data_IF_477073984165
#
_entry.id   IF_477073984165
#
_cell.length_a   1.000
_cell.length_b   1.000
_cell.length_c   1.000
_cell.angle_alpha   90.00
_cell.angle_beta   90.00
_cell.angle_gamma   90.00
#
_symmetry.space_group_name_H-M   'P 1'
#
loop_
_entity.id
_entity.type
_entity.pdbx_description
1 polymer ?
#
# COMPACT_ATOMS: atom_id res chain seq x y z
N UNK A 1 -44.20 8.82 11.66
CA UNK A 1 -43.54 7.66 11.63
C UNK A 1 -42.49 7.97 12.86
N UNK A 2 -42.34 7.11 13.78
CA UNK A 2 -41.21 7.37 15.00
C UNK A 2 -40.07 6.84 14.00
N UNK A 3 -38.83 7.24 15.18
CA UNK A 3 -37.44 6.72 15.11
C UNK A 3 -37.28 5.22 15.46
N UNK A 4 -38.54 4.87 16.22
CA UNK A 4 -38.46 3.37 15.89
C UNK A 4 -39.21 2.75 15.19
N UNK A 5 -39.66 3.18 14.50
CA UNK A 5 -40.38 2.59 13.30
C UNK A 5 -39.33 2.41 11.86
N UNK A 6 -38.34 3.82 11.93
CA UNK A 6 -38.02 3.43 10.95
C UNK A 6 -36.52 3.03 11.16
N UNK A 7 -36.19 2.42 12.56
CA UNK A 7 -35.54 1.72 13.24
C UNK A 7 -35.94 0.12 12.51
N UNK A 8 -37.30 -0.39 12.79
CA UNK A 8 -37.51 -1.43 12.48
C UNK A 8 -37.67 -1.58 10.68
N UNK A 9 -37.76 -0.92 10.37
CA UNK A 9 -38.03 -1.14 9.05
C UNK A 9 -36.48 -0.94 8.26
N UNK A 10 -35.54 -0.45 8.83
CA UNK A 10 -33.99 -0.16 8.36
C UNK A 10 -33.36 -1.90 8.88
N UNK A 11 -33.50 -2.25 10.19
CA UNK A 11 -33.15 -3.62 10.33
C UNK A 11 -34.25 -4.36 9.73
N UNK A 12 -35.57 -4.56 8.92
CA UNK A 12 -35.52 -5.08 8.26
C UNK A 12 -35.44 -5.34 6.61
N UNK A 13 -34.97 -4.75 6.21
CA UNK A 13 -34.01 -4.71 4.69
C UNK A 13 -32.95 -5.33 4.68
N UNK A 14 -32.98 -6.43 4.43
CA UNK A 14 -31.56 -6.57 3.87
C UNK A 14 -30.09 -6.40 3.39
N UNK A 15 -29.45 -6.20 4.10
CA UNK A 15 -27.89 -5.17 3.28
C UNK A 15 -27.72 -6.01 2.27
N UNK A 16 -27.28 -4.50 1.23
CA UNK A 16 -26.56 -5.10 -0.12
C UNK A 16 -26.22 -5.72 -0.33
N UNK A 17 -25.27 -6.28 0.89
CA UNK A 17 -23.92 -7.29 0.46
C UNK A 17 -24.93 -8.90 0.83
N UNK A 18 -25.96 -8.75 1.34
CA UNK A 18 -27.29 -9.89 1.59
C UNK A 18 -27.90 -10.00 0.56
N UNK A 19 -28.22 -9.17 -0.33
CA UNK A 19 -28.78 -9.21 -1.63
C UNK A 19 -27.85 -9.40 -2.74
N UNK A 20 -26.52 -8.98 -2.39
CA UNK A 20 -25.19 -9.46 -3.56
C UNK A 20 -25.15 -11.50 -3.29
N UNK A 21 -24.94 -11.49 -2.10
CA UNK A 21 -24.90 -13.11 -1.16
C UNK A 21 -26.14 -13.54 -2.07
N UNK A 22 -27.10 -13.26 -2.27
CA UNK A 22 -28.07 -14.18 -2.24
C UNK A 22 -28.63 -14.05 -3.96
N UNK A 23 -27.91 -12.86 -4.68
CA UNK A 23 -28.05 -12.71 -6.41
C UNK A 23 -26.97 -14.00 -6.72
N UNK A 24 -25.68 -13.79 -5.92
CA UNK A 24 -24.62 -14.63 -6.14
C UNK A 24 -24.88 -16.42 -6.13
N UNK A 25 -25.82 -16.65 -5.05
CA UNK A 25 -25.82 -17.65 -4.82
C UNK A 25 -27.58 -18.10 -5.84
N UNK A 26 -28.26 -17.24 -5.67
CA UNK A 26 -29.21 -17.67 -7.27
C UNK A 26 -28.90 -17.80 -8.53
N UNK A 27 -27.69 -16.71 -9.14
CA UNK A 27 -26.60 -17.45 -10.28
C UNK A 27 -26.03 -18.80 -10.27
N UNK A 28 -25.51 -19.16 -9.04
CA UNK A 28 -25.31 -20.80 -9.01
C UNK A 28 -26.20 -21.84 -9.21
N UNK A 29 -27.81 -21.13 -9.17
CA UNK A 29 -28.77 -22.17 -9.31
C UNK A 29 -29.51 -22.60 -11.43
N UNK A 30 -28.74 -23.50 -11.54
CA UNK A 30 -29.10 -23.83 -12.75
C UNK A 30 -30.33 -23.74 -13.25
N UNK A 31 -31.40 -23.58 -12.60
CA UNK A 31 -33.04 -23.27 -12.63
C UNK A 31 -33.19 -21.92 -12.65
N UNK A 32 -32.76 -21.18 -12.12
CA UNK A 32 -32.95 -19.71 -12.17
C UNK A 32 -32.76 -19.18 -13.65
N UNK A 33 -33.86 -18.65 -13.61
CA UNK A 33 -34.33 -18.17 -15.27
C UNK A 33 -33.85 -16.74 -15.21
N UNK A 34 -32.84 -17.24 -16.41
CA UNK A 34 -31.83 -15.53 -16.22
C UNK A 34 -32.44 -14.59 -17.36
N UNK A 35 -33.75 -13.73 -17.00
CA UNK A 35 -34.88 -13.66 -18.08
C UNK A 35 -34.19 -11.52 -17.73
N UNK A 36 -33.52 -11.21 -17.90
CA UNK A 36 -32.46 -9.87 -17.87
C UNK A 36 -31.19 -10.18 -18.48
N UNK A 37 -31.79 -9.95 -19.99
CA UNK A 37 -30.19 -9.39 -20.35
C UNK A 37 -29.46 -8.40 -20.02
N UNK A 38 -29.75 -7.79 -19.50
CA UNK A 38 -28.84 -6.56 -18.47
C UNK A 38 -28.57 -7.31 -17.23
N UNK A 39 -28.71 -8.26 -16.55
CA UNK A 39 -27.75 -8.98 -15.58
C UNK A 39 -26.69 -9.68 -15.91
N UNK A 40 -26.83 -10.61 -17.03
CA UNK A 40 -25.74 -10.86 -17.82
C UNK A 40 -24.77 -10.12 -18.27
N UNK A 41 -25.33 -8.82 -18.64
CA UNK A 41 -24.14 -7.81 -19.37
C UNK A 41 -23.75 -7.36 -17.81
N UNK A 42 -24.35 -6.92 -17.00
CA UNK A 42 -24.00 -6.48 -15.76
C UNK A 42 -22.76 -7.22 -15.30
N UNK A 43 -23.17 -8.56 -15.21
CA UNK A 43 -21.81 -9.95 -14.93
C UNK A 43 -20.77 -10.04 -15.49
N UNK A 44 -21.01 -9.72 -16.77
CA UNK A 44 -19.75 -9.61 -17.53
C UNK A 44 -19.30 -8.04 -17.60
N UNK A 45 -19.81 -6.84 -17.33
CA UNK A 45 -19.44 -5.72 -17.64
C UNK A 45 -18.42 -5.80 -15.89
N UNK A 46 -18.60 -6.34 -15.08
CA UNK A 46 -18.08 -6.59 -13.73
C UNK A 46 -16.88 -7.23 -13.59
N UNK A 47 -16.84 -8.24 -14.67
CA UNK A 47 -15.33 -9.54 -15.50
C UNK A 47 -14.46 -7.83 -15.88
N UNK A 48 -15.09 -7.37 -16.50
CA UNK A 48 -14.00 -5.69 -17.36
C UNK A 48 -13.99 -5.20 -16.51
N UNK A 49 -14.49 -4.80 -15.70
CA UNK A 49 -14.37 -3.18 -14.75
C UNK A 49 -13.47 -4.11 -13.39
N UNK A 50 -12.89 -5.14 -13.48
CA UNK A 50 -12.44 -5.55 -11.91
C UNK A 50 -10.94 -5.24 -12.22
N UNK A 51 -10.50 -4.17 -11.16
CA UNK A 51 -9.29 -3.46 -11.13
C UNK A 51 -8.29 -4.67 -10.96
N UNK A 52 -7.01 -4.85 -11.92
CA UNK A 52 -5.92 -5.59 -12.56
C UNK A 52 -5.16 -4.76 -11.33
N UNK A 53 -4.71 -5.39 -10.37
CA UNK A 53 -3.68 -5.05 -9.04
C UNK A 53 -2.93 -5.70 -9.33
N UNK A 54 -1.74 -5.21 -9.04
CA UNK A 54 -0.27 -6.27 -9.13
C UNK A 54 0.29 -5.65 -8.31
N UNK A 55 1.16 -6.76 -7.09
CA UNK A 55 2.51 -6.19 -5.88
C UNK A 55 3.74 -7.09 -6.99
N UNK A 56 4.91 -6.13 -6.75
CA UNK A 56 5.93 -6.24 -7.32
C UNK A 56 7.25 -6.04 -6.62
N UNK A 57 7.63 -6.99 -6.61
CA UNK A 57 8.95 -7.13 -4.83
C UNK A 57 9.99 -7.33 -5.75
N UNK A 58 11.12 -6.20 -5.57
CA UNK A 58 12.30 -5.99 -5.87
C UNK A 58 13.59 -5.90 -5.61
N UNK A 59 14.83 -7.04 -5.78
CA UNK A 59 15.10 -7.36 -4.26
C UNK A 59 15.37 -8.17 -3.73
N UNK A 60 16.43 -8.31 -2.39
CA UNK A 60 16.27 -9.51 -1.58
C UNK A 60 14.97 -8.90 -0.76
N UNK A 61 14.88 -7.49 -0.30
CA UNK A 61 14.31 -6.91 0.89
C UNK A 61 12.57 -7.07 0.04
N UNK A 62 12.36 -6.76 -1.02
CA UNK A 62 11.12 -6.40 -1.88
C UNK A 62 10.66 -7.84 -2.00
N UNK A 63 11.40 -8.79 -2.30
CA UNK A 63 10.66 -10.61 -2.47
C UNK A 63 10.56 -11.27 -0.90
N UNK A 64 11.22 -10.66 -0.03
CA UNK A 64 11.12 -11.35 1.04
C UNK A 64 9.31 -10.46 1.73
N UNK A 65 9.12 -9.40 1.33
CA UNK A 65 7.63 -8.52 2.47
C UNK A 65 6.66 -8.94 0.86
N UNK A 66 6.97 -9.67 -0.59
CA UNK A 66 5.97 -9.97 -1.59
C UNK A 66 5.84 -11.63 -0.52
N UNK A 67 6.98 -12.69 -1.12
CA UNK A 67 7.12 -13.88 -0.76
C UNK A 67 5.86 -13.93 1.08
N UNK A 68 6.40 -13.25 2.00
CA UNK A 68 5.28 -12.96 3.32
C UNK A 68 3.59 -12.61 3.00
N UNK A 69 3.63 -11.67 1.96
CA UNK A 69 2.58 -11.28 1.56
C UNK A 69 1.24 -12.24 1.25
N UNK A 70 2.19 -13.25 0.07
CA UNK A 70 1.26 -14.89 -0.58
C UNK A 70 1.71 -15.73 0.43
N UNK A 71 2.41 -15.55 1.31
CA UNK A 71 2.13 -16.81 2.38
C UNK A 71 0.64 -16.74 3.53
N UNK A 72 0.24 -15.35 3.91
CA UNK A 72 -0.79 -14.95 4.72
C UNK A 72 -2.33 -14.79 3.53
N UNK A 73 -2.19 -14.53 2.75
CA UNK A 73 -3.00 -14.70 1.48
C UNK A 73 -3.36 -13.42 0.97
N UNK A 74 -2.58 -12.88 0.13
CA UNK A 74 -3.35 -11.88 -0.52
C UNK A 74 -4.31 -12.19 -1.51
N UNK A 75 -5.55 -11.32 -1.16
CA UNK A 75 -6.73 -11.91 -2.47
C UNK A 75 -6.94 -10.71 -3.21
N UNK A 76 -7.64 -10.74 -4.77
CA UNK A 76 -7.70 -10.44 -5.15
C UNK A 76 -6.35 -9.42 -6.40
N UNK A 77 -4.70 -9.40 -5.96
CA UNK A 77 -3.96 -8.84 -6.89
C UNK A 77 -2.91 -10.02 -7.13
N UNK A 78 -2.59 -10.02 -8.25
CA UNK A 78 -1.24 -11.23 -8.48
C UNK A 78 -0.23 -10.20 -8.33
N UNK A 79 1.13 -11.66 -7.74
CA UNK A 79 2.17 -11.13 -7.70
C UNK A 79 3.52 -11.69 -8.31
N UNK A 80 4.39 -10.79 -8.24
CA UNK A 80 5.61 -11.06 -8.37
C UNK A 80 7.08 -10.66 -7.99
N UNK A 81 7.55 -11.40 -8.14
CA UNK A 81 9.24 -11.29 -7.25
C UNK A 81 10.23 -11.42 -8.45
N UNK A 82 10.90 -9.46 -8.57
CA UNK A 82 12.07 -9.23 -9.19
C UNK A 82 13.54 -9.29 -8.92
N UNK A 83 14.39 -10.29 -9.19
CA UNK A 83 15.40 -9.85 -8.63
C UNK A 83 16.94 -10.76 -9.47
N UNK A 84 18.05 -9.98 -9.18
CA UNK A 84 19.25 -10.16 -10.00
C UNK A 84 19.54 -11.39 -9.33
N UNK A 85 19.52 -11.87 -8.36
CA UNK A 85 20.24 -13.13 -7.30
C UNK A 85 19.01 -14.15 -7.56
N UNK A 86 19.51 -15.17 -8.28
CA UNK A 86 18.88 -16.66 -8.67
C UNK A 86 18.37 -17.10 -7.50
N UNK A 87 19.25 -17.55 -6.40
CA UNK A 87 19.08 -18.03 -5.31
C UNK A 87 17.70 -17.74 -4.25
N UNK A 88 18.21 -16.22 -4.25
CA UNK A 88 16.96 -15.49 -3.59
C UNK A 88 15.92 -15.71 -3.90
N UNK A 89 15.82 -15.41 -5.24
CA UNK A 89 14.71 -15.49 -6.02
C UNK A 89 14.07 -17.08 -6.35
N UNK A 90 14.98 -17.90 -6.26
CA UNK A 90 14.20 -19.53 -6.21
C UNK A 90 13.52 -19.90 -4.67
N UNK A 91 13.91 -18.99 -4.06
CA UNK A 91 13.09 -19.81 -2.51
C UNK A 91 12.02 -18.39 -1.83
N UNK A 92 11.97 -17.43 -2.63
CA UNK A 92 10.89 -16.37 -2.77
C UNK A 92 9.91 -17.20 -2.63
N UNK A 93 8.20 -16.76 -2.80
CA UNK A 93 7.15 -17.25 -2.56
C UNK A 93 6.48 -16.00 -3.49
N UNK A 94 5.63 -16.40 -4.95
CA UNK A 94 5.20 -15.20 -5.74
C UNK A 94 4.47 -16.04 -6.78
N UNK A 95 3.31 -15.24 -7.32
CA UNK A 95 2.62 -15.91 -8.46
C UNK A 95 3.56 -15.90 -9.53
N UNK A 96 3.97 -15.19 -9.99
CA UNK A 96 5.54 -14.86 -10.80
C UNK A 96 6.52 -14.85 -10.30
N UNK A 97 7.93 -15.26 -10.94
CA UNK A 97 9.52 -14.92 -10.23
C UNK A 97 10.18 -14.40 -11.52
N UNK A 98 10.93 -13.34 -12.05
CA UNK A 98 11.59 -12.63 -12.85
C UNK A 98 13.21 -12.74 -12.42
N UNK A 99 14.14 -13.56 -13.23
CA UNK A 99 15.37 -12.75 -12.92
C UNK A 99 15.75 -12.40 -14.04
N UNK A 100 16.32 -11.23 -13.57
CA UNK A 100 16.37 -10.01 -14.70
C UNK A 100 18.26 -9.89 -14.37
N UNK A 101 18.97 -9.29 -15.62
CA UNK A 101 20.39 -9.49 -15.69
C UNK A 101 21.10 -10.52 -16.07
N UNK A 102 20.35 -11.41 -16.80
CA UNK A 102 21.06 -13.42 -17.24
C UNK A 102 22.78 -13.02 -17.53
N UNK A 103 22.63 -11.98 -18.77
CA UNK A 103 23.91 -11.88 -19.07
C UNK A 103 25.04 -11.21 -18.32
N UNK A 104 24.18 -9.44 -17.94
CA UNK A 104 24.90 -9.17 -16.84
C UNK A 104 25.23 -9.99 -15.34
N UNK A 105 24.40 -10.37 -14.78
CA UNK A 105 24.38 -10.56 -13.41
C UNK A 105 25.16 -12.39 -13.20
N UNK A 106 24.30 -12.97 -14.15
CA UNK A 106 24.26 -14.35 -14.17
C UNK A 106 23.93 -14.93 -13.37
N UNK A 107 22.86 -14.24 -12.47
CA UNK A 107 22.33 -15.24 -11.41
C UNK A 107 23.01 -14.78 -9.36
N UNK A 108 23.91 -14.19 -9.92
CA UNK A 108 25.26 -13.66 -8.67
C UNK A 108 24.56 -12.60 -7.90
N UNK A 109 23.61 -12.15 -8.50
CA UNK A 109 23.09 -10.40 -7.72
C UNK A 109 23.76 -9.57 -8.52
N UNK A 110 23.68 -8.27 -7.81
CA UNK A 110 24.17 -6.96 -8.46
C UNK A 110 25.41 -6.70 -7.30
N UNK A 111 25.97 -6.87 -6.55
CA UNK A 111 26.96 -6.88 -5.88
C UNK A 111 26.60 -5.52 -5.08
N UNK A 112 25.86 -4.61 -4.68
CA UNK A 112 25.33 -4.00 -3.56
C UNK A 112 25.23 -2.80 -4.79
N UNK A 113 25.38 -3.30 -6.00
CA UNK A 113 25.75 -1.81 -6.93
C UNK A 113 24.96 -2.05 -7.32
N UNK A 114 24.06 -0.15 -7.18
CA UNK A 114 22.86 -0.16 -7.77
C UNK A 114 23.01 0.51 -9.82
N UNK A 115 23.88 0.55 -10.17
CA UNK A 115 24.07 0.31 -11.47
C UNK A 115 24.18 -0.76 -12.27
N UNK A 116 24.72 -1.88 -11.48
CA UNK A 116 24.26 -3.06 -12.11
C UNK A 116 22.81 -3.69 -11.93
N UNK A 117 22.26 -3.04 -10.68
CA UNK A 117 20.87 -3.52 -10.54
C UNK A 117 20.31 -2.66 -11.83
N UNK A 118 20.29 -1.43 -12.47
CA UNK A 118 19.35 -0.40 -13.08
C UNK A 118 20.11 -0.89 -14.78
N UNK A 119 21.14 -1.58 -14.84
CA UNK A 119 21.36 -1.96 -16.10
C UNK A 119 20.90 -3.69 -16.59
N UNK A 120 20.86 -4.44 -15.79
CA UNK A 120 19.99 -5.76 -15.30
C UNK A 120 18.35 -5.61 -15.51
N UNK A 121 18.11 -4.75 -15.10
CA UNK A 121 16.53 -4.30 -15.59
C UNK A 121 16.38 -3.47 -16.98
N UNK A 122 17.16 -2.52 -17.86
CA UNK A 122 17.06 -2.10 -18.49
C UNK A 122 17.65 -3.50 -19.78
N UNK A 123 18.29 -4.42 -19.68
CA UNK A 123 18.37 -5.61 -20.47
C UNK A 123 17.06 -6.45 -20.90
N UNK A 124 16.45 -5.99 -19.48
CA UNK A 124 14.64 -7.17 -19.39
C UNK A 124 13.68 -6.28 -20.11
N UNK A 125 13.96 -4.93 -20.08
CA UNK A 125 13.06 -4.17 -20.50
C UNK A 125 11.79 -4.43 -21.15
N UNK A 126 11.76 -4.93 -22.14
CA UNK A 126 10.37 -5.75 -22.59
C UNK A 126 9.88 -6.98 -22.47
N UNK A 127 10.30 -7.37 -21.52
CA UNK A 127 9.99 -8.52 -20.44
C UNK A 127 9.18 -8.16 -19.03
N UNK A 128 9.69 -7.34 -18.78
CA UNK A 128 8.95 -6.45 -17.72
C UNK A 128 7.91 -5.39 -17.84
N UNK A 129 7.94 -4.94 -19.31
CA UNK A 129 6.97 -4.38 -19.57
C UNK A 129 5.26 -5.27 -19.86
N UNK A 130 5.62 -6.04 -20.57
CA UNK A 130 4.76 -7.05 -20.48
C UNK A 130 4.14 -7.40 -19.59
N UNK A 131 4.63 -7.91 -18.44
CA UNK A 131 4.47 -8.19 -16.65
C UNK A 131 3.80 -7.10 -15.86
N UNK A 132 4.43 -6.11 -16.45
CA UNK A 132 3.47 -4.80 -15.54
C UNK A 132 2.48 -4.12 -16.28
N UNK A 133 1.77 -4.85 -17.13
CA UNK A 133 0.35 -4.89 -17.80
C UNK A 133 -0.97 -4.59 -16.39
N UNK A 134 -0.86 -3.93 -15.79
CA UNK A 134 -2.12 -3.90 -14.83
C UNK A 134 -2.51 -2.59 -14.80
N UNK A 135 -3.61 -2.46 -14.03
CA UNK A 135 -4.40 -0.79 -13.55
C UNK A 135 -3.53 0.26 -12.39
N UNK A 136 -2.69 -1.06 -11.37
CA UNK A 136 -2.36 -0.07 -10.13
C UNK A 136 -0.94 -1.46 -10.03
N UNK A 137 -0.18 -0.94 -9.99
CA UNK A 137 1.52 -1.57 -9.41
C UNK A 137 1.50 -0.95 -8.21
N UNK A 138 1.66 -1.90 -7.20
CA UNK A 138 2.40 -1.97 -5.57
C UNK A 138 3.69 -2.02 -5.55
N UNK A 139 4.72 -1.43 -5.71
CA UNK A 139 5.99 -1.63 -6.31
C UNK A 139 6.38 -1.80 -4.85
N UNK A 140 7.57 -2.35 -4.37
CA UNK A 140 8.01 -2.70 -2.78
C UNK A 140 9.45 -2.76 -2.81
N UNK A 141 10.29 -2.57 -2.35
CA UNK A 141 11.64 -2.60 -2.48
C UNK A 141 12.10 -1.62 -1.46
N UNK A 142 13.84 -2.40 -0.93
CA UNK A 142 14.95 -1.54 0.16
C UNK A 142 15.82 -1.08 -0.33
N UNK A 143 15.89 -0.06 -0.29
CA UNK A 143 17.20 1.58 -0.72
C UNK A 143 18.01 0.50 -0.12
N UNK A 144 19.11 1.32 -0.81
CA UNK A 144 20.93 1.44 -0.43
C UNK A 144 21.26 -0.20 -0.69
N UNK A 145 21.03 -1.49 -1.43
CA UNK A 145 21.04 -2.06 -1.64
C UNK A 145 21.46 -1.84 -3.18
N UNK A 146 21.98 -3.03 -4.28
CA UNK A 146 21.80 -2.80 -5.53
C UNK A 146 20.62 -3.13 -6.48
N UNK A 147 20.13 -4.22 -6.14
CA UNK A 147 18.70 -4.46 -7.07
C UNK A 147 17.79 -3.85 -7.13
N UNK A 148 17.28 -3.65 -5.40
CA UNK A 148 16.32 -2.88 -5.60
C UNK A 148 16.52 -1.51 -5.50
N UNK A 149 17.43 -0.60 -4.96
CA UNK A 149 17.83 0.53 -5.45
C UNK A 149 17.76 0.78 -7.67
N UNK A 150 18.57 -0.24 -8.27
CA UNK A 150 18.89 0.25 -9.36
C UNK A 150 17.67 0.34 -9.97
N UNK A 151 17.05 -1.54 -10.00
CA UNK A 151 16.34 -1.84 -10.64
C UNK A 151 14.44 -1.14 -10.63
N UNK A 152 14.35 -0.60 -9.22
CA UNK A 152 12.96 -0.40 -8.41
C UNK A 152 12.41 0.87 -9.69
N UNK A 153 13.62 1.79 -9.90
CA UNK A 153 13.17 3.27 -10.56
C UNK A 153 12.53 2.28 -12.39
N UNK A 154 13.72 1.76 -12.82
CA UNK A 154 13.12 1.37 -14.26
C UNK A 154 11.88 0.63 -14.03
N UNK A 155 11.63 -0.68 -13.49
CA UNK A 155 10.14 -1.23 -13.24
C UNK A 155 8.96 -0.09 -12.98
N UNK A 156 9.31 0.59 -11.89
CA UNK A 156 8.33 1.90 -11.72
C UNK A 156 8.06 2.69 -13.09
N UNK A 157 9.19 3.11 -13.84
CA UNK A 157 9.06 3.81 -15.24
C UNK A 157 8.25 2.62 -16.72
N UNK A 158 8.92 1.37 -16.75
CA UNK A 158 7.66 0.59 -17.15
C UNK A 158 6.34 0.93 -16.79
N UNK A 159 6.10 0.24 -15.75
CA UNK A 159 4.29 0.72 -15.32
C UNK A 159 4.18 1.65 -15.73
N UNK A 160 4.70 2.71 -15.31
CA UNK A 160 4.12 4.27 -15.93
C UNK A 160 3.94 4.16 -17.41
N UNK A 161 4.74 3.76 -18.15
CA UNK A 161 4.44 3.14 -19.57
C UNK A 161 3.18 2.73 -20.19
N UNK A 162 2.77 1.34 -19.55
CA UNK A 162 1.60 0.62 -19.14
C UNK A 162 0.43 1.82 -18.97
N UNK A 163 0.31 2.53 -18.59
CA UNK A 163 -0.39 3.43 -17.82
C UNK A 163 -0.84 3.22 -16.59
N UNK A 164 -0.18 2.48 -15.48
CA UNK A 164 -0.25 2.22 -14.52
C UNK A 164 -0.60 2.90 -13.69
N UNK A 165 -1.22 3.33 -12.80
CA UNK A 165 -0.90 3.81 -11.03
C UNK A 165 0.52 3.11 -10.45
N UNK A 166 1.48 4.27 -9.94
CA UNK A 166 2.92 3.09 -9.28
C UNK A 166 2.42 3.53 -7.80
N UNK A 167 2.35 2.73 -7.09
CA UNK A 167 2.13 2.86 -5.53
C UNK A 167 3.27 2.59 -5.07
N UNK A 168 4.78 3.29 -4.29
CA UNK A 168 5.43 2.32 -4.03
C UNK A 168 5.62 2.55 -2.98
N UNK A 169 6.24 1.44 -2.31
CA UNK A 169 6.48 1.32 -0.62
C UNK A 169 8.07 0.96 -0.97
N UNK A 170 8.75 1.60 -0.11
CA UNK A 170 9.90 1.64 0.30
C UNK A 170 10.48 1.84 1.50
N UNK A 171 11.47 0.82 2.51
CA UNK A 171 12.06 1.17 3.28
C UNK A 171 13.80 1.71 3.39
N UNK A 172 14.15 2.32 4.09
CA UNK A 172 15.48 2.98 4.13
C UNK A 172 16.08 1.91 4.92
N UNK A 173 17.84 2.29 4.74
CA UNK A 173 18.54 1.14 5.89
C UNK A 173 18.67 2.17 6.78
N UNK A 174 19.21 1.26 7.99
CA UNK A 174 19.46 1.61 9.35
C UNK A 174 20.57 2.53 8.96
N UNK A 175 21.07 3.71 9.54
CA UNK A 175 21.91 4.45 9.64
C UNK A 175 23.54 3.91 9.80
N UNK A 176 23.38 2.65 11.17
CA UNK A 176 24.58 1.53 11.15
C UNK A 176 24.79 0.64 9.97
N UNK A 177 24.22 0.66 8.99
CA UNK A 177 24.68 -0.18 7.60
C UNK A 177 25.75 0.55 6.60
N UNK A 178 26.46 1.92 7.38
CA UNK A 178 27.09 2.71 6.94
C UNK A 178 26.81 3.92 5.87
N UNK A 179 27.92 4.60 5.64
CA UNK A 179 27.13 6.11 5.09
C UNK A 179 26.88 5.88 3.38
N UNK A 180 27.62 4.68 2.79
CA UNK A 180 27.62 4.54 1.24
C UNK A 180 25.81 4.38 1.09
N UNK A 181 25.76 3.23 2.46
CA UNK A 181 24.36 2.39 2.25
C UNK A 181 22.94 3.84 1.87
N UNK A 182 23.58 4.70 2.88
CA UNK A 182 22.37 5.91 3.23
C UNK A 182 22.82 6.61 1.66
N UNK A 183 23.94 6.82 0.98
CA UNK A 183 23.87 7.54 -0.10
C UNK A 183 23.42 6.52 -1.17
N UNK A 184 23.61 5.63 -1.36
CA UNK A 184 22.94 4.87 -2.38
C UNK A 184 21.41 5.04 -2.25
N UNK A 185 20.80 4.83 -1.23
CA UNK A 185 19.49 5.03 -0.84
C UNK A 185 18.50 6.33 -1.09
N UNK A 186 19.30 7.26 -0.84
CA UNK A 186 19.04 8.95 -1.26
C UNK A 186 19.02 8.41 -3.11
N UNK A 187 20.00 8.29 -3.60
CA UNK A 187 19.94 8.23 -5.08
C UNK A 187 18.80 7.71 -5.41
N UNK A 188 18.43 6.17 -5.21
CA UNK A 188 17.54 5.57 -5.47
C UNK A 188 15.93 6.09 -4.83
N UNK A 189 15.89 7.06 -3.91
CA UNK A 189 14.90 7.40 -3.72
C UNK A 189 14.54 8.59 -4.33
N UNK A 190 15.31 9.76 -4.96
CA UNK A 190 15.08 10.73 -5.76
C UNK A 190 14.95 9.88 -7.53
N UNK A 191 14.96 8.80 -7.58
CA UNK A 191 15.16 7.85 -9.13
C UNK A 191 13.37 7.61 -8.88
N UNK A 192 13.03 6.51 -7.36
CA UNK A 192 11.82 6.21 -7.43
C UNK A 192 10.65 7.04 -7.21
N UNK A 193 11.26 8.03 -6.90
CA UNK A 193 10.00 9.68 -6.92
C UNK A 193 10.21 10.30 -8.00
N UNK A 194 10.53 10.24 -8.98
CA UNK A 194 9.82 10.80 -10.76
C UNK A 194 9.23 9.55 -11.04
N UNK A 195 8.75 8.56 -10.91
CA UNK A 195 8.26 7.32 -11.54
C UNK A 195 7.05 7.28 -10.82
N UNK A 196 7.35 7.56 -9.20
CA UNK A 196 6.22 6.64 -8.45
C UNK A 196 4.93 8.27 -8.44
N UNK A 197 3.26 7.45 -8.77
CA UNK A 197 2.27 8.73 -8.07
C UNK A 197 1.94 8.35 -6.70
N UNK A 198 2.47 7.44 -5.91
CA UNK A 198 2.58 7.73 -4.58
C UNK A 198 3.53 7.01 -3.66
N UNK A 199 3.98 7.56 -3.04
CA UNK A 199 5.47 7.00 -2.59
C UNK A 199 5.19 6.92 -1.00
N UNK A 200 5.42 6.00 -0.27
CA UNK A 200 5.92 5.55 1.02
C UNK A 200 6.72 5.20 1.82
N UNK A 201 7.95 5.91 2.69
CA UNK A 201 9.09 5.94 2.85
C UNK A 201 9.09 5.36 4.18
N UNK A 202 9.46 4.13 4.47
CA UNK A 202 9.75 3.78 5.95
C UNK A 202 11.58 3.21 6.13
N UNK A 203 11.99 4.52 7.42
CA UNK A 203 12.90 4.51 7.74
C UNK A 203 13.40 3.36 9.18
N UNK A 204 14.30 2.55 8.61
CA UNK A 204 14.40 1.10 9.23
C UNK A 204 14.35 1.99 10.79
N UNK A 205 15.20 3.50 10.73
CA UNK A 205 15.56 3.68 12.21
C UNK A 205 14.72 4.16 12.90
N UNK A 206 13.59 4.44 12.51
CA UNK A 206 12.35 4.92 12.76
C UNK A 206 11.52 3.78 14.06
N UNK A 207 11.90 2.61 13.46
CA UNK A 207 11.30 1.55 14.00
C UNK A 207 12.49 1.27 15.38
N UNK A 208 13.73 1.49 15.41
CA UNK A 208 14.58 1.33 16.48
C UNK A 208 13.98 2.08 17.61
N UNK A 209 13.41 3.71 17.60
CA UNK A 209 13.11 4.29 18.53
C UNK A 209 11.82 3.92 18.99
N UNK A 210 10.88 3.15 18.62
CA UNK A 210 9.36 2.72 18.95
C UNK A 210 9.84 1.26 19.63
N UNK A 211 10.36 0.05 19.10
CA UNK A 211 10.86 -1.29 19.81
C UNK A 211 11.96 -1.78 20.82
N UNK A 212 12.79 -0.31 20.65
CA UNK A 212 13.56 -0.06 21.65
C UNK A 212 15.44 -0.87 21.35
N UNK A 213 15.69 -2.23 22.24
CA UNK A 213 16.80 -3.21 22.01
C UNK A 213 16.02 -4.35 21.53
N UNK A 214 16.41 -4.52 20.53
CA UNK A 214 15.37 -5.99 20.01
C UNK A 214 16.17 -6.51 18.92
N UNK A 215 16.39 -7.66 18.72
CA UNK A 215 17.89 -8.59 17.29
C UNK A 215 17.17 -8.21 16.64
N UNK A 216 18.10 -8.21 15.32
CA UNK A 216 17.89 -7.50 14.26
C UNK A 216 17.44 -8.29 13.06
N UNK A 217 17.04 -9.47 13.67
CA UNK A 217 16.55 -10.60 12.66
C UNK A 217 15.13 -10.16 12.92
N UNK A 218 14.46 -9.72 14.76
CA UNK A 218 12.99 -9.09 14.72
C UNK A 218 13.17 -8.02 13.93
N UNK A 219 13.53 -7.15 14.29
CA UNK A 219 13.65 -5.62 13.61
C UNK A 219 13.16 -5.74 12.10
N UNK A 220 13.94 -6.78 11.41
CA UNK A 220 13.64 -6.66 9.66
C UNK A 220 11.98 -7.60 9.61
N UNK A 221 11.91 -8.65 10.20
CA UNK A 221 10.77 -9.14 10.43
C UNK A 221 9.38 -8.05 10.59
N UNK A 222 10.01 -7.11 12.11
CA UNK A 222 8.67 -6.49 12.14
C UNK A 222 8.45 -4.91 10.76
N UNK A 223 9.72 -4.89 10.48
CA UNK A 223 9.44 -4.25 8.76
C UNK A 223 8.90 -4.27 7.61
N UNK A 224 9.26 -6.22 7.61
CA UNK A 224 8.34 -6.68 6.76
C UNK A 224 6.72 -6.32 7.16
N UNK A 225 6.29 -6.89 8.17
CA UNK A 225 4.96 -6.81 8.70
C UNK A 225 4.24 -5.56 8.23
N UNK A 226 5.21 -4.57 8.70
CA UNK A 226 4.48 -2.95 8.41
C UNK A 226 4.30 -3.20 6.67
N UNK A 227 5.30 -3.27 5.85
CA UNK A 227 5.07 -3.43 4.54
C UNK A 227 3.79 -3.89 4.09
N UNK A 228 3.66 -5.13 4.78
CA UNK A 228 2.82 -6.12 4.17
C UNK A 228 1.71 -5.49 4.77
N UNK A 229 0.99 -5.36 6.17
CA UNK A 229 0.10 -4.97 6.54
C UNK A 229 -0.25 -3.67 5.42
N UNK A 230 0.32 -2.50 4.99
CA UNK A 230 -0.28 -1.31 4.15
C UNK A 230 -0.22 -1.53 2.98
N UNK A 231 0.31 -2.61 2.39
CA UNK A 231 0.35 -3.05 1.09
C UNK A 231 -0.71 -4.04 1.32
N UNK A 232 -1.37 -4.55 1.68
CA UNK A 232 -2.34 -5.72 1.99
C UNK A 232 -3.74 -4.65 2.24
N UNK A 233 -4.05 -4.08 3.13
CA UNK A 233 -4.99 -2.88 3.57
C UNK A 233 -4.96 -2.39 2.57
N UNK A 234 -4.59 -1.52 1.67
CA UNK A 234 -4.54 -0.78 0.50
C UNK A 234 -5.14 -1.54 -0.58
N UNK A 235 -4.99 -2.56 -0.93
CA UNK A 235 -5.28 -3.30 -2.12
C UNK A 235 -6.56 -4.18 -1.59
N UNK A 236 -6.72 -4.51 -0.40
CA UNK A 236 -8.20 -4.76 0.53
C UNK A 236 -8.98 -3.27 0.17
N UNK A 237 -8.62 -2.23 0.31
CA UNK A 237 -9.51 -1.13 0.38
C UNK A 237 -9.73 -1.28 -1.16
N UNK A 238 -9.31 -0.88 -2.09
CA UNK A 238 -9.68 -1.16 -3.71
C UNK A 238 -10.78 -1.95 -4.39
N UNK A 239 -10.17 -3.28 -3.60
CA UNK A 239 -10.82 -4.38 -4.07
C UNK A 239 -12.39 -4.78 -3.15
N UNK A 240 -12.40 -4.52 -2.21
CA UNK A 240 -14.08 -4.28 -1.17
C UNK A 240 -14.72 -3.70 -0.94
N UNK A 241 -16.32 -3.93 -1.94
CA UNK A 241 -17.39 -2.66 -1.23
C UNK A 241 -17.72 -2.70 0.21
N UNK A 242 -17.39 -1.58 1.03
CA UNK A 242 -17.80 -1.19 2.33
C UNK A 242 -19.27 -1.12 2.67
N UNK A 243 -19.86 -0.92 3.64
CA UNK A 243 -21.22 -0.33 3.81
C UNK A 243 -21.25 1.07 3.13
N UNK A 244 -20.28 1.70 3.71
CA UNK A 244 -20.08 3.21 3.00
C UNK A 244 -18.89 3.20 1.91
N UNK A 245 -19.39 3.01 0.80
CA UNK A 245 -18.33 2.54 -0.46
C UNK A 245 -17.07 3.87 -0.92
N UNK A 246 -16.00 3.07 -0.73
CA UNK A 246 -14.76 3.81 -1.25
C UNK A 246 -15.02 3.52 -2.76
N UNK A 247 -14.74 4.53 -3.52
CA UNK A 247 -14.58 3.30 -5.20
C UNK A 247 -13.53 4.29 -5.68
N UNK A 248 -12.91 3.20 -6.99
CA UNK A 248 -11.70 3.32 -6.88
C UNK A 248 -11.39 4.86 -7.90
N UNK A 249 -11.56 5.31 -8.38
CA UNK A 249 -11.94 6.99 -8.51
C UNK A 249 -11.20 7.78 -7.40
N UNK A 250 -11.92 7.36 -6.61
CA UNK A 250 -11.78 8.45 -5.08
C UNK A 250 -10.33 7.58 -4.47
N UNK A 251 -10.00 5.91 -5.17
CA UNK A 251 -8.63 5.91 -4.20
C UNK A 251 -7.79 6.62 -5.45
N UNK A 252 -8.15 6.24 -6.87
CA UNK A 252 -7.16 6.94 -8.12
C UNK A 252 -6.87 8.84 -7.80
N UNK A 253 -8.04 9.27 -7.21
CA UNK A 253 -7.18 10.67 -6.79
C UNK A 253 -6.69 11.11 -5.50
N UNK A 254 -6.52 10.21 -5.04
CA UNK A 254 -5.19 10.05 -3.73
C UNK A 254 -4.11 9.72 -4.53
N UNK A 255 -3.79 8.63 -5.21
CA UNK A 255 -2.31 8.29 -5.63
C UNK A 255 -1.67 8.69 -7.11
N UNK A 256 -2.80 9.68 -7.62
CA UNK A 256 -2.30 10.04 -8.89
C UNK A 256 -1.28 11.46 -8.70
N UNK A 257 -0.52 11.18 -8.79
CA UNK A 257 0.59 12.63 -8.64
C UNK A 257 0.35 14.23 -9.23
N UNK A 258 0.01 15.05 -8.34
CA UNK A 258 -0.62 16.44 -8.36
C UNK A 258 0.39 17.34 -7.87
N UNK A 259 1.18 16.49 -6.76
CA UNK A 259 2.47 17.34 -6.10
C UNK A 259 3.87 17.65 -6.75
N UNK A 260 4.68 18.09 -6.33
CA UNK A 260 6.22 18.57 -6.56
C UNK A 260 6.57 16.74 -5.79
N UNK A 261 6.56 16.63 -4.84
CA UNK A 261 6.57 15.16 -4.29
C UNK A 261 5.52 14.44 -4.26
N UNK A 262 6.06 12.81 -4.28
CA UNK A 262 4.98 12.28 -4.87
C UNK A 262 4.68 11.42 -3.28
N UNK A 263 4.75 11.67 -2.39
CA UNK A 263 4.91 11.50 -0.64
C UNK A 263 3.37 11.19 -0.29
N UNK A 264 3.16 10.42 0.23
CA UNK A 264 1.98 9.24 0.80
C UNK A 264 2.04 9.00 2.33
N UNK A 265 1.00 8.76 3.31
CA UNK A 265 0.77 8.39 4.15
C UNK A 265 -0.07 7.52 4.57
N UNK A 266 0.05 5.90 4.66
CA UNK A 266 -0.29 5.02 5.32
C UNK A 266 -0.52 4.50 6.56
N UNK A 267 -1.56 4.81 7.51
CA UNK A 267 -1.36 5.07 8.74
C UNK A 267 -2.81 3.61 8.70
N UNK A 268 -2.06 2.63 9.83
CA UNK A 268 -3.19 1.21 10.19
C UNK A 268 -3.37 1.46 12.11
N UNK A 269 -4.17 1.53 12.23
CA UNK A 269 -4.26 1.34 13.92
C UNK A 269 -5.63 0.53 14.26
N UNK A 270 -5.42 -0.28 15.12
CA UNK A 270 -6.47 -1.13 15.66
C UNK A 270 -6.82 -0.96 17.56
N UNK A 271 -7.81 -0.50 17.55
CA UNK A 271 -8.89 -0.16 18.55
C UNK A 271 -9.43 -1.01 19.90
N UNK A 272 -9.68 -1.45 20.55
CA UNK A 272 -10.18 -2.57 21.71
C UNK A 272 -11.74 -1.88 21.21
N UNK A 273 -11.97 -1.09 20.70
CA UNK A 273 -13.35 -0.80 20.65
C UNK A 273 -13.97 0.46 21.97
N UNK A 274 -13.18 0.75 22.84
CA UNK A 274 -13.29 1.81 23.87
C UNK A 274 -13.05 2.93 23.24
N UNK A 275 -13.52 4.16 23.35
CA UNK A 275 -14.01 5.05 22.70
C UNK A 275 -12.64 6.57 23.00
N UNK A 276 -12.13 6.05 24.50
CA UNK A 276 -11.01 6.75 24.85
C UNK A 276 -9.32 6.34 24.19
N UNK A 277 -9.65 4.97 23.83
CA UNK A 277 -8.69 4.21 22.68
C UNK A 277 -8.89 4.35 21.44
N UNK A 278 -9.97 4.44 21.05
CA UNK A 278 -10.81 4.81 19.52
C UNK A 278 -9.99 6.39 19.36
N UNK A 279 -10.01 6.90 19.76
CA UNK A 279 -9.28 8.56 19.95
C UNK A 279 -7.87 8.30 19.58
N UNK A 280 -6.89 7.59 20.46
CA UNK A 280 -5.97 7.55 20.65
C UNK A 280 -5.35 6.97 19.43
N UNK A 281 -5.97 5.84 18.64
CA UNK A 281 -5.49 4.67 17.54
C UNK A 281 -5.82 5.78 16.46
N UNK A 282 -7.38 6.58 16.31
CA UNK A 282 -7.14 7.49 15.39
C UNK A 282 -5.96 8.60 15.26
N UNK A 283 -5.38 8.86 16.51
CA UNK A 283 -4.31 10.07 15.92
C UNK A 283 -3.17 9.21 15.92
N UNK A 284 -2.96 7.91 16.20
CA UNK A 284 -1.47 6.90 15.99
C UNK A 284 -2.07 6.77 14.63
N UNK A 285 -2.96 6.28 13.90
CA UNK A 285 -3.01 6.09 12.56
C UNK A 285 -2.71 7.20 11.35
N UNK A 286 -3.18 8.31 12.11
CA UNK A 286 -2.68 9.95 10.95
C UNK A 286 -1.19 10.26 11.58
N UNK A 287 -0.86 10.04 12.68
CA UNK A 287 0.69 10.26 13.16
C UNK A 287 1.01 9.26 13.10
N UNK A 288 1.49 8.47 12.43
CA UNK A 288 2.44 6.99 12.27
C UNK A 288 3.66 7.42 12.46
N UNK A 289 3.97 6.85 13.87
CA UNK A 289 5.43 7.14 14.15
C UNK A 289 6.73 6.62 13.20
N UNK A 290 6.46 5.89 12.72
CA UNK A 290 7.26 4.91 11.69
C UNK A 290 7.49 5.75 10.51
N UNK A 291 6.13 6.70 9.60
CA UNK A 291 6.65 7.17 8.53
C UNK A 291 7.24 9.01 8.96
N UNK A 292 6.50 9.28 10.29
CA UNK A 292 6.90 10.71 11.08
C UNK A 292 6.24 11.47 10.08
N UNK A 293 5.06 11.93 9.49
CA UNK A 293 4.31 12.14 8.60
C UNK A 293 4.49 13.48 8.71
N UNK A 294 4.67 14.93 7.76
CA UNK A 294 4.05 16.15 8.54
C UNK A 294 2.81 16.21 7.85
N UNK A 295 1.75 16.40 8.39
CA UNK A 295 0.40 15.98 8.12
C UNK A 295 -0.09 17.34 8.18
N UNK A 296 0.30 18.54 8.09
CA UNK A 296 -0.06 19.93 7.75
C UNK A 296 -0.22 19.96 6.42
N UNK A 297 0.12 19.35 5.73
CA UNK A 297 0.18 19.43 4.22
C UNK A 297 -0.41 18.41 3.29
N UNK A 298 -1.68 17.62 4.48
CA UNK A 298 -2.76 16.82 3.69
C UNK A 298 -3.05 17.38 2.94
N UNK A 299 -3.22 17.01 1.68
CA UNK A 299 -4.64 17.78 0.89
C UNK A 299 -5.82 16.88 0.49
N UNK A 300 -5.38 15.32 0.41
CA UNK A 300 -6.60 14.41 0.34
C UNK A 300 -6.60 13.39 1.26
N UNK A 301 -7.33 13.21 2.02
CA UNK A 301 -7.10 11.61 2.78
C UNK A 301 -8.24 11.15 2.40
N UNK A 302 -8.30 8.99 2.75
CA UNK A 302 -9.31 8.20 3.16
C UNK A 302 -8.95 8.36 3.95
N UNK A 303 -10.43 7.47 5.29
CA UNK A 303 -10.10 7.26 6.27
C UNK A 303 -11.09 5.93 5.84
N UNK A 304 -10.78 4.41 6.03
CA UNK A 304 -10.96 3.62 6.55
C UNK A 304 -11.36 3.13 7.56
N UNK A 305 -13.19 2.78 8.02
CA UNK A 305 -13.37 2.28 9.65
C UNK A 305 -13.81 0.88 9.07
N UNK A 306 -13.45 -0.20 10.04
CA UNK A 306 -13.91 -1.67 9.67
C UNK A 306 -14.02 -1.91 11.13
N UNK A 307 -15.21 -3.09 11.31
CA UNK A 307 -15.81 -2.86 12.13
C UNK A 307 -16.78 -3.99 12.18
N UNK A 308 -17.12 -4.77 13.39
CA UNK A 308 -18.65 -5.72 13.24
C UNK A 308 -19.91 -5.16 13.26
N UNK A 309 -20.53 -5.82 13.11
CA UNK A 309 -22.45 -5.14 12.85
C UNK A 309 -22.75 -4.63 14.73
N UNK A 310 -21.77 -4.79 15.69
CA UNK A 310 -22.01 -3.43 16.89
C UNK A 310 -21.65 -2.25 16.90
N UNK A 311 -20.43 -1.97 15.76
CA UNK A 311 -20.44 -0.23 15.12
C UNK A 311 -20.88 0.53 15.24
N UNK A 312 -21.20 1.15 16.17
CA UNK A 312 -21.92 2.27 16.09
C UNK A 312 -21.62 3.71 15.21
N UNK A 313 -22.41 4.37 14.86
CA UNK A 313 -22.24 5.23 13.88
C UNK A 313 -21.70 6.92 14.53
N UNK A 314 -22.05 6.67 16.08
CA UNK A 314 -20.89 8.11 17.14
C UNK A 314 -19.30 7.62 16.94
N UNK A 315 -19.10 6.03 17.37
CA UNK A 315 -17.69 5.58 17.29
C UNK A 315 -17.49 5.91 15.98
N UNK A 316 -17.79 5.67 14.59
CA UNK A 316 -17.73 6.31 13.63
C UNK A 316 -17.09 8.00 13.67
N UNK A 317 -18.35 8.58 13.84
CA UNK A 317 -17.90 9.84 13.87
C UNK A 317 -16.93 10.11 14.69
N UNK A 318 -16.66 9.87 16.00
CA UNK A 318 -15.23 10.23 16.71
C UNK A 318 -14.58 9.83 15.76
N UNK A 319 -14.00 8.71 14.97
CA UNK A 319 -12.92 8.76 14.80
C UNK A 319 -13.01 10.17 13.47
N UNK A 320 -13.94 10.01 12.14
CA UNK A 320 -13.54 11.02 11.62
C UNK A 320 -13.38 12.51 12.03
N UNK A 321 -14.27 12.66 13.24
CA UNK A 321 -13.55 13.48 13.60
C UNK A 321 -12.33 14.24 14.14
N UNK A 322 -11.74 13.16 15.31
CA UNK A 322 -10.59 13.15 15.47
C UNK A 322 -9.37 13.12 13.93
N UNK A 323 -9.54 12.48 12.71
CA UNK A 323 -8.85 12.52 11.67
C UNK A 323 -8.67 14.26 11.34
N UNK A 324 -9.83 14.83 10.90
CA UNK A 324 -10.50 15.40 10.58
C UNK A 324 -9.71 16.86 11.61
N UNK A 325 -10.03 16.70 12.58
CA UNK A 325 -9.33 17.87 13.42
C UNK A 325 -7.65 18.08 13.32
N UNK A 326 -7.11 17.00 12.60
CA UNK A 326 -5.55 16.59 12.66
C UNK A 326 -5.12 16.73 11.39
N UNK A 327 -5.58 17.36 10.35
CA UNK A 327 -5.34 17.62 8.70
C UNK A 327 -5.71 19.00 8.73
N UNK A 328 -5.11 20.06 7.45
CA UNK A 328 -6.03 20.84 7.07
C UNK A 328 -7.58 21.06 6.77
N UNK A 329 -8.22 22.39 6.82
CA UNK A 329 -9.45 22.57 6.41
C UNK A 329 -9.92 22.90 5.18
N UNK A 330 -8.88 22.69 4.74
CA UNK A 330 -8.91 22.40 3.25
C UNK A 330 -8.88 21.05 2.61
N UNK A 331 -8.11 20.30 3.07
CA UNK A 331 -7.94 18.64 2.91
C UNK A 331 -9.43 18.28 2.61
N UNK A 332 -9.39 17.66 1.21
CA UNK A 332 -10.41 16.75 1.00
C UNK A 332 -10.56 15.15 1.71
N UNK A 333 -11.45 15.12 2.58
CA UNK A 333 -11.82 14.26 2.90
C UNK A 333 -12.40 13.01 2.61
N UNK A 334 -12.42 12.19 2.32
CA UNK A 334 -13.29 10.80 1.97
C UNK A 334 -13.18 9.71 3.61
N UNK A 335 -14.56 9.07 3.81
CA UNK A 335 -14.35 7.98 4.60
C UNK A 335 -15.64 7.04 4.27
N UNK A 336 -15.34 5.79 4.51
CA UNK A 336 -15.76 4.39 4.34
C UNK A 336 -15.81 3.75 5.54
N UNK A 337 -16.88 2.63 5.51
CA UNK A 337 -17.12 2.08 6.60
C UNK A 337 -17.05 0.51 5.94
N UNK A 338 -16.54 -0.50 6.28
CA UNK A 338 -16.80 -1.63 6.57
C UNK A 338 -17.10 -2.94 7.50
N UNK A 339 -17.64 -3.87 7.01
CA UNK A 339 -18.44 -4.67 8.24
C UNK A 339 -17.97 -6.21 7.88
N UNK A 340 -16.84 -6.17 9.35
CA UNK A 340 -15.84 -7.45 8.87
C UNK A 340 -16.68 -8.42 10.62
N UNK A 341 -17.66 -9.45 10.21
CA UNK A 341 -18.28 -10.06 11.80
C UNK A 341 -17.32 -10.87 12.43
N UNK A 342 -16.20 -10.65 12.16
CA UNK A 342 -14.99 -11.97 13.09
C UNK A 342 -14.21 -10.63 14.10
N UNK A 343 -14.57 -9.56 13.87
CA UNK A 343 -14.11 -8.44 14.62
C UNK A 343 -14.45 -8.34 16.46
N UNK A 344 -15.30 -8.91 16.32
CA UNK A 344 -16.27 -8.18 17.78
C UNK A 344 -16.18 -7.18 18.04
N UNK A 345 -15.46 -6.72 19.49
CA UNK A 345 -15.57 -4.98 19.93
C UNK A 345 -14.70 -4.17 19.21
N UNK A 346 -13.28 -5.47 18.34
CA UNK A 346 -12.31 -4.15 18.16
C UNK A 346 -12.89 -3.41 16.41
N UNK A 347 -12.25 -2.19 16.50
CA UNK A 347 -12.26 -1.48 15.54
C UNK A 347 -10.97 -0.88 14.63
N UNK A 348 -11.01 -0.85 13.27
CA UNK A 348 -9.46 -1.33 12.68
C UNK A 348 -9.73 0.23 11.85
N UNK A 349 -8.76 1.00 11.90
CA UNK A 349 -8.99 2.35 11.20
C UNK A 349 -7.34 2.60 10.61
N UNK A 350 -8.25 2.71 9.25
CA UNK A 350 -6.43 2.95 8.39
C UNK A 350 -7.17 4.64 7.36
N UNK A 351 -6.30 5.01 7.40
CA UNK A 351 -5.87 6.56 7.07
C UNK A 351 -5.01 6.05 5.78
N UNK A 352 -5.31 6.54 4.54
CA UNK A 352 -4.68 6.83 3.13
C UNK A 352 -4.68 8.21 2.88
N UNK A 353 -3.50 9.22 2.77
CA UNK A 353 -3.33 10.16 2.64
C UNK A 353 -2.45 10.77 1.52
N UNK A 354 -2.80 11.77 0.71
CA UNK A 354 -1.67 12.37 -0.06
C UNK A 354 -1.31 14.05 0.10
N UNK A 355 -0.04 14.52 -0.22
CA UNK A 355 0.11 15.58 0.34
C UNK A 355 1.41 15.90 1.16
N UNK A 356 1.01 14.30 2.89
CA UNK A 356 2.42 14.95 3.73
C UNK A 356 3.66 15.00 2.69
N UNK A 357 4.17 15.79 3.94
CA UNK A 357 5.57 15.94 3.14
C UNK A 357 6.70 14.89 3.85
N UNK A 358 7.16 13.73 3.24
CA UNK A 358 8.28 12.92 3.83
C UNK A 358 9.04 13.78 3.96
N UNK A 359 10.45 13.84 5.23
CA UNK A 359 11.64 14.78 4.93
C UNK A 359 12.57 14.04 4.16
N UNK A 360 12.38 12.85 4.14
CA UNK A 360 13.21 11.58 3.36
C UNK A 360 13.20 11.93 2.02
N UNK A 361 11.84 11.99 1.28
CA UNK A 361 11.52 12.57 0.05
C UNK A 361 12.00 14.01 -0.58
N UNK A 362 11.72 14.81 0.40
CA UNK A 362 12.26 15.87 0.38
C UNK A 362 13.30 16.26 0.19
N UNK A 363 14.47 15.83 1.49
CA UNK A 363 15.57 15.92 1.00
C UNK A 363 16.34 14.89 -0.16
N UNK A 364 15.76 14.07 -0.29
CA UNK A 364 16.36 13.16 -1.70
C UNK A 364 15.97 14.29 -2.96
N UNK A 365 14.65 14.77 -3.18
CA UNK A 365 14.82 15.75 -4.46
C UNK A 365 15.38 16.97 -4.36
N UNK A 366 15.55 17.64 -3.27
CA UNK A 366 16.07 19.41 -3.22
C UNK A 366 17.03 19.44 -2.91
N UNK A 367 18.35 17.96 -2.46
CA UNK A 367 19.40 18.04 -2.38
C UNK A 367 20.14 18.06 -3.70
N UNK A 368 21.19 18.94 -3.86
CA UNK A 368 22.38 19.33 -5.06
C UNK A 368 23.12 18.53 -4.80
N UNK A 369 23.65 17.57 -3.59
CA UNK A 369 24.50 16.73 -3.21
C UNK A 369 24.47 15.59 -3.09
N UNK A 370 24.15 14.80 -4.21
CA UNK A 370 24.11 13.49 -4.16
C UNK A 370 24.94 12.46 -3.86
N UNK A 371 26.12 12.94 -3.07
CA UNK A 371 27.44 12.07 -2.39
C UNK A 371 27.19 11.86 -1.04
N UNK A 372 25.95 13.32 -0.57
CA UNK A 372 26.01 12.93 0.75
C UNK A 372 24.87 11.45 1.48
N UNK A 373 24.55 11.16 2.16
CA UNK A 373 23.84 10.49 2.97
C UNK A 373 22.30 10.84 3.06
N UNK A 374 21.32 10.06 3.43
CA UNK A 374 20.46 11.24 3.36
C UNK A 374 20.18 11.39 4.72
N UNK A 375 19.88 12.54 5.07
CA UNK A 375 19.95 13.29 6.94
C UNK A 375 18.83 13.03 6.92
N UNK A 376 18.72 11.93 7.91
CA UNK A 376 18.30 11.33 8.72
C UNK A 376 18.16 12.04 9.99
N UNK A 377 17.44 13.08 10.06
CA UNK A 377 17.60 14.11 11.16
C UNK A 377 16.44 13.70 12.14
N UNK A 378 17.51 13.59 13.45
CA UNK A 378 16.41 13.43 14.50
C UNK A 378 16.07 13.91 15.23
N UNK A 379 14.93 14.36 15.14
CA UNK A 379 13.69 15.19 16.05
C UNK A 379 14.09 15.13 17.56
#
# INVERSE_FOLDING_TARGET
MSVDDILEMAKSRSSVRERFNEIARHNQNPNSNPNCDDDKYLADLLKVLKIKSLVVGVGGAGNNTVSRLEDIGISNADTVCINTDAHDLYYSNASQKVLIGKEKCQGLGSGNDPSIGCEAAEEDRDRLSKILNADIVFLTCGLGGGTGTGAAPIIAQEAKKNNAIVVTFCSLPFNSEGVQRGVRAKIGLKNLADFSDFLVTIPNDNLLRIVGKIPMITGFKIMDEVLIRNIGEVVNLINNCGLVNIDFADVKRIFVKKEKYPTGLVGIAESAGDDSDLIEKSKLALNNPLLNPDTSQVKRAIVSVTGDHTLSLSKVDSVISTITNGIPEEAQLKFGVQNKPDMGSKVKIMVLASGPISPYVRDAMDSDNDSAPLNIVGF
#
